data_IF_837178382050
#
_entry.id   IF_837178382050
#
_cell.length_a   1.000
_cell.length_b   1.000
_cell.length_c   1.000
_cell.angle_alpha   90.00
_cell.angle_beta   90.00
_cell.angle_gamma   90.00
#
_symmetry.space_group_name_H-M   'P 1'
#
loop_
_entity.id
_entity.type
_entity.pdbx_description
1 polymer ?
#
# COMPACT_ATOMS: atom_id res chain seq x y z
N UNK A 1 -8.87 -12.00 3.87
CA UNK A 1 -8.80 -11.42 4.08
C UNK A 1 -6.85 -11.18 4.58
N UNK A 2 -6.53 -11.79 3.18
CA UNK A 2 -5.26 -12.20 3.28
C UNK A 2 -4.73 -10.99 2.33
N UNK A 3 -3.84 -10.24 2.92
CA UNK A 3 -2.43 -9.34 1.87
C UNK A 3 -1.78 -10.28 1.75
N UNK A 4 -1.06 -10.48 0.26
CA UNK A 4 -0.37 -11.05 0.21
C UNK A 4 0.83 -9.59 -0.46
N UNK A 5 1.80 -10.18 -0.82
CA UNK A 5 2.49 -9.30 -1.45
C UNK A 5 2.17 -9.42 -3.35
N UNK A 6 1.62 -9.89 -3.77
CA UNK A 6 1.31 -10.12 -4.63
C UNK A 6 0.10 -9.13 -5.08
N UNK A 7 -0.65 -9.62 -4.07
CA UNK A 7 -2.09 -8.55 -4.05
C UNK A 7 -2.04 -7.00 -4.33
N UNK A 8 -1.35 -6.76 -3.02
CA UNK A 8 -0.77 -5.35 -2.65
C UNK A 8 0.15 -4.91 -3.71
N UNK A 9 0.53 -5.41 -4.67
CA UNK A 9 1.46 -4.92 -5.88
C UNK A 9 0.43 -4.48 -6.73
N UNK A 10 -0.41 -5.76 -7.12
CA UNK A 10 -1.63 -5.11 -8.13
C UNK A 10 -2.58 -3.99 -7.82
N UNK A 11 -2.46 -3.66 -5.89
CA UNK A 11 -3.69 -2.80 -6.19
C UNK A 11 -2.98 -1.54 -6.09
N UNK A 12 -1.29 -1.63 -5.59
CA UNK A 12 -0.97 -0.38 -5.69
C UNK A 12 -0.40 -0.22 -7.44
N UNK A 13 -0.13 -0.91 -8.04
CA UNK A 13 -0.58 -0.40 -9.67
C UNK A 13 -1.72 0.00 -10.31
N UNK A 14 -2.71 -0.75 -9.99
CA UNK A 14 -3.87 -0.31 -10.05
C UNK A 14 -4.48 1.25 -10.12
N UNK A 15 -3.82 1.60 -8.55
CA UNK A 15 -4.14 3.09 -8.07
C UNK A 15 -3.04 4.24 -8.42
N UNK A 16 -2.17 3.15 -9.24
CA UNK A 16 -1.12 4.59 -9.52
C UNK A 16 -0.38 5.08 -7.66
N UNK A 17 -0.35 4.31 -7.29
CA UNK A 17 0.49 4.59 -5.95
C UNK A 17 1.93 3.92 -5.86
N UNK A 18 2.24 5.22 -5.92
CA UNK A 18 4.23 4.54 -5.56
C UNK A 18 4.68 4.76 -3.91
N UNK A 19 5.68 3.98 -3.88
CA UNK A 19 6.04 3.86 -2.65
C UNK A 19 6.89 5.37 -2.59
N UNK A 20 6.46 6.31 -2.99
CA UNK A 20 6.97 7.26 -2.71
C UNK A 20 5.67 8.31 -2.04
N UNK A 21 5.23 7.68 -2.51
CA UNK A 21 3.65 8.13 -2.06
C UNK A 21 3.23 7.82 -0.84
N UNK A 22 3.21 6.62 -0.46
CA UNK A 22 3.06 6.37 0.83
C UNK A 22 4.12 6.53 1.53
N UNK A 23 4.87 6.86 1.53
CA UNK A 23 5.93 7.30 2.86
C UNK A 23 5.66 8.97 2.90
N UNK A 24 5.01 9.51 1.82
CA UNK A 24 5.07 11.25 2.17
C UNK A 24 3.65 10.81 3.43
N UNK A 25 2.71 10.07 3.09
CA UNK A 25 1.26 10.24 3.30
C UNK A 25 1.60 9.37 4.69
N UNK A 26 2.35 8.24 5.07
CA UNK A 26 2.29 7.39 6.66
C UNK A 26 3.64 8.08 7.26
N UNK A 27 4.35 8.52 6.99
CA UNK A 27 6.07 8.41 7.40
C UNK A 27 7.03 7.64 7.26
N UNK A 28 6.46 6.59 6.49
CA UNK A 28 7.38 5.02 6.73
C UNK A 28 8.51 5.11 6.08
N UNK A 29 9.25 5.00 6.38
CA UNK A 29 11.12 4.56 5.55
C UNK A 29 10.64 3.57 4.48
N UNK A 30 11.35 4.62 3.35
CA UNK A 30 10.91 3.59 1.76
C UNK A 30 11.65 2.11 2.30
N UNK A 31 12.77 2.29 2.49
CA UNK A 31 13.51 1.10 2.69
C UNK A 31 12.60 -0.10 2.99
N UNK A 32 11.89 0.63 4.16
CA UNK A 32 10.87 -0.51 5.39
C UNK A 32 9.67 -1.07 3.84
N UNK A 33 8.90 0.16 3.51
CA UNK A 33 7.91 -0.41 2.32
C UNK A 33 8.63 -1.33 1.26
N UNK A 34 9.75 -0.83 0.81
CA UNK A 34 10.33 -1.94 -0.71
C UNK A 34 10.31 -2.94 0.11
N UNK A 35 10.85 -3.30 1.11
CA UNK A 35 11.20 -4.96 1.37
C UNK A 35 9.97 -5.85 2.00
N UNK A 36 8.60 -4.73 2.54
CA UNK A 36 7.56 -5.32 2.28
C UNK A 36 7.06 -5.46 1.13
N UNK A 37 7.09 -4.62 -0.10
CA UNK A 37 6.39 -4.92 -1.23
C UNK A 37 7.00 -5.79 -2.38
N UNK A 38 8.37 -5.91 -1.99
CA UNK A 38 8.89 -7.06 -2.40
C UNK A 38 9.18 -8.28 -2.07
N UNK A 39 8.93 -8.02 -1.00
CA UNK A 39 8.61 -9.50 -0.01
C UNK A 39 9.52 -10.35 0.42
N UNK A 40 10.95 -9.34 0.57
CA UNK A 40 12.22 -9.44 1.33
C UNK A 40 11.92 -9.57 2.82
N UNK A 41 10.91 -8.76 3.50
CA UNK A 41 10.28 -8.82 4.61
C UNK A 41 9.19 -9.12 4.96
N UNK A 42 8.60 -10.39 5.62
CA UNK A 42 7.30 -10.54 5.88
C UNK A 42 6.99 -9.38 6.86
N UNK A 43 5.39 -9.42 5.97
CA UNK A 43 4.27 -8.52 7.17
C UNK A 43 3.75 -8.64 8.06
N UNK A 44 3.70 -8.00 9.50
CA UNK A 44 2.78 -8.42 10.73
C UNK A 44 1.48 -8.57 9.71
N UNK A 45 0.75 -8.25 10.99
CA UNK A 45 -0.74 -8.16 10.97
C UNK A 45 -0.70 -6.51 10.90
N UNK A 46 -0.02 -6.21 11.84
CA UNK A 46 0.21 -4.44 11.79
C UNK A 46 0.27 -3.84 10.76
N UNK A 47 1.02 -4.45 9.55
CA UNK A 47 1.32 -3.70 8.39
C UNK A 47 0.53 -4.67 7.18
N UNK A 48 -0.12 -5.34 7.45
CA UNK A 48 -1.08 -5.67 6.35
C UNK A 48 -1.86 -5.19 6.75
N UNK A 49 -2.75 -4.87 8.15
CA UNK A 49 -3.94 -3.90 8.28
C UNK A 49 -3.57 -2.08 7.55
N UNK A 50 -2.48 -1.98 7.95
CA UNK A 50 -2.05 -0.60 7.34
C UNK A 50 -2.36 -0.32 5.98
N UNK A 51 -1.55 -1.48 5.33
CA UNK A 51 -2.12 -1.63 3.84
C UNK A 51 -3.15 -1.65 3.24
N UNK A 52 -4.14 -2.10 4.08
CA UNK A 52 -5.25 -2.74 3.53
C UNK A 52 -6.42 -0.88 3.65
N UNK A 53 -5.99 -0.85 4.92
CA UNK A 53 -7.14 0.79 5.03
C UNK A 53 -6.53 1.96 4.16
N UNK A 54 -5.05 2.28 3.95
CA UNK A 54 -4.36 2.63 3.05
C UNK A 54 -5.08 2.60 1.68
N UNK A 55 -4.98 1.44 0.76
CA UNK A 55 -5.43 1.27 -0.39
C UNK A 55 -7.20 1.37 -0.36
N UNK A 56 -7.48 1.09 0.73
CA UNK A 56 -9.59 1.81 0.53
C UNK A 56 -9.80 2.67 1.06
N UNK A 57 -8.34 3.53 1.63
CA UNK A 57 -8.38 5.01 1.72
C UNK A 57 -8.52 6.00 0.08
N UNK A 58 -7.78 5.48 -0.14
CA UNK A 58 -6.70 5.38 -1.77
C UNK A 58 -8.00 5.47 -3.09
N UNK A 59 -8.86 4.38 -3.16
CA UNK A 59 -9.66 3.56 -4.04
C UNK A 59 -10.97 5.28 -3.26
N UNK A 60 -11.37 5.23 -2.36
CA UNK A 60 -12.32 6.18 -2.11
C UNK A 60 -11.97 7.51 -2.55
N UNK A 61 -10.57 7.96 -2.67
CA UNK A 61 -10.43 9.25 -2.77
C UNK A 61 -10.35 9.22 -4.17
N UNK A 62 -9.85 8.41 -4.81
CA UNK A 62 -9.66 8.30 -6.51
C UNK A 62 -11.46 8.31 -7.24
N UNK A 63 -11.98 7.72 -6.24
CA UNK A 63 -13.63 7.57 -6.93
C UNK A 63 -14.19 9.10 -6.95
N UNK A 64 -13.84 10.01 -6.05
CA UNK A 64 -14.25 11.20 -5.47
C UNK A 64 -14.00 12.09 -6.69
N UNK A 65 -12.42 11.55 -7.23
CA UNK A 65 -11.75 13.07 -7.82
C UNK A 65 -12.23 12.71 -9.08
N UNK A 66 -13.05 11.31 -9.91
CA UNK A 66 -13.16 10.75 -11.11
C UNK A 66 -14.55 11.73 -11.03
N UNK A 67 -15.33 11.99 -10.47
CA UNK A 67 -16.40 12.50 -10.62
C UNK A 67 -15.95 14.41 -11.25
#
# INVERSE_FOLDING_TARGET
DVITTDYLKEELYRLHIRIKDINNDTGLEMSNLSAWINGTRPMSNIVKNMFYYYIKYKEMKNEREVR
#
